data_IF_424162516923
#
_entry.id   IF_424162516923
#
_cell.length_a   1.000
_cell.length_b   1.000
_cell.length_c   1.000
_cell.angle_alpha   90.00
_cell.angle_beta   90.00
_cell.angle_gamma   90.00
#
_symmetry.space_group_name_H-M   'P 1'
#
loop_
_entity.id
_entity.type
_entity.pdbx_description
1 polymer ?
#
# COMPACT_ATOMS: atom_id res chain seq x y z
N UNK A 1 -28.61 17.35 30.54
CA UNK A 1 -28.06 16.96 30.82
C UNK A 1 -27.55 16.23 28.97
N UNK A 2 -28.46 17.61 28.27
CA UNK A 2 -28.23 16.74 26.68
C UNK A 2 -27.08 17.32 25.59
N UNK A 3 -26.39 18.59 26.45
CA UNK A 3 -25.29 19.09 25.62
C UNK A 3 -23.86 18.47 25.81
N UNK A 4 -23.59 17.61 26.84
CA UNK A 4 -22.26 16.46 26.79
C UNK A 4 -22.72 15.41 25.56
N UNK A 5 -23.70 14.69 25.16
CA UNK A 5 -23.57 13.69 24.49
C UNK A 5 -23.62 14.30 22.97
N UNK A 6 -24.04 15.19 22.61
CA UNK A 6 -23.52 16.06 21.33
C UNK A 6 -22.14 16.09 21.02
N UNK A 7 -21.50 16.49 21.68
CA UNK A 7 -20.15 17.50 21.48
C UNK A 7 -19.53 15.84 21.35
N UNK A 8 -19.69 14.75 22.44
CA UNK A 8 -18.83 13.80 22.14
C UNK A 8 -19.29 13.19 21.00
N UNK A 9 -20.86 12.84 20.00
CA UNK A 9 -20.91 12.65 18.49
C UNK A 9 -20.14 13.49 17.67
N UNK A 10 -19.88 14.46 17.80
CA UNK A 10 -19.51 15.28 16.69
C UNK A 10 -17.73 14.91 16.89
N UNK A 11 -17.10 14.70 17.93
CA UNK A 11 -16.06 14.78 18.04
C UNK A 11 -15.22 13.49 17.30
N UNK A 12 -16.37 12.51 17.76
CA UNK A 12 -16.34 10.94 17.12
C UNK A 12 -16.65 11.07 15.52
N UNK A 13 -17.60 11.67 14.92
CA UNK A 13 -17.40 11.47 13.52
C UNK A 13 -16.31 12.65 12.85
N UNK A 14 -16.12 13.27 13.78
CA UNK A 14 -14.72 13.62 12.68
C UNK A 14 -13.48 13.07 12.90
N UNK A 15 -13.23 12.51 14.04
CA UNK A 15 -12.07 11.74 13.88
C UNK A 15 -12.00 10.45 12.79
N UNK A 16 -13.17 10.05 12.67
CA UNK A 16 -13.85 9.05 11.81
C UNK A 16 -13.30 9.26 10.16
N UNK A 17 -14.06 10.35 9.73
CA UNK A 17 -13.50 11.10 8.99
C UNK A 17 -12.14 11.40 7.96
N UNK A 18 -11.91 12.53 9.09
CA UNK A 18 -10.14 12.12 9.21
C UNK A 18 -9.45 11.42 8.59
N UNK A 19 -9.52 9.93 9.44
CA UNK A 19 -9.32 8.86 9.24
C UNK A 19 -9.78 8.03 7.91
N UNK A 20 -10.34 8.30 7.50
CA UNK A 20 -11.06 7.76 6.09
C UNK A 20 -10.11 8.75 5.33
N UNK A 21 -10.29 9.69 5.57
CA UNK A 21 -9.71 10.96 4.43
C UNK A 21 -8.05 10.65 4.66
N UNK A 22 -7.21 10.11 5.30
CA UNK A 22 -5.77 9.89 5.55
C UNK A 22 -5.55 8.68 4.22
N UNK A 23 -6.52 7.49 4.73
CA UNK A 23 -6.67 6.23 4.41
C UNK A 23 -6.67 6.64 2.56
N UNK A 24 -7.54 7.03 2.23
CA UNK A 24 -7.97 7.34 0.58
C UNK A 24 -6.22 8.07 0.65
N UNK A 25 -5.93 8.68 0.47
CA UNK A 25 -4.35 9.59 0.41
C UNK A 25 -3.45 8.45 0.23
N UNK A 26 -3.52 7.67 1.11
CA UNK A 26 -2.77 7.10 1.33
C UNK A 26 -2.56 5.40 -0.03
N UNK A 27 -3.81 4.90 -0.07
CA UNK A 27 -4.19 4.32 -1.55
C UNK A 27 -3.87 4.84 -2.62
N UNK A 28 -4.29 6.37 -2.82
CA UNK A 28 -4.20 7.37 -3.74
C UNK A 28 -2.22 7.36 -3.95
N UNK A 29 -1.63 7.43 -3.22
CA UNK A 29 -0.40 7.40 -3.15
C UNK A 29 0.48 5.92 -3.60
N UNK A 30 -0.21 4.94 -2.94
CA UNK A 30 -0.15 3.33 -3.37
C UNK A 30 -0.65 3.48 -4.89
N UNK A 31 -1.34 3.82 -5.30
CA UNK A 31 -1.66 3.28 -6.68
C UNK A 31 -1.14 4.21 -7.72
N UNK A 32 -0.72 5.86 -7.54
CA UNK A 32 0.34 6.74 -8.39
C UNK A 32 1.59 5.93 -8.30
N UNK A 33 2.24 5.73 -7.51
CA UNK A 33 3.46 4.45 -7.65
C UNK A 33 3.27 3.32 -7.80
N UNK A 34 2.12 2.02 -8.69
CA UNK A 34 2.42 1.14 -8.92
C UNK A 34 3.64 1.34 -10.40
N UNK A 35 4.31 0.23 -10.24
CA UNK A 35 5.55 0.09 -11.56
C UNK A 35 5.51 -1.05 -11.99
N UNK A 36 4.83 -1.40 -13.86
CA UNK A 36 4.32 -2.61 -14.38
C UNK A 36 6.24 -3.44 -14.80
N UNK A 37 6.38 -4.48 -14.26
CA UNK A 37 7.71 -4.90 -14.49
C UNK A 37 7.28 -5.51 -16.34
N UNK A 38 8.60 -5.55 -16.58
CA UNK A 38 8.96 -6.56 -18.46
C UNK A 38 8.29 -7.89 -18.10
N UNK A 39 8.14 -9.00 -16.80
CA UNK A 39 8.34 -10.32 -16.98
C UNK A 39 6.76 -10.13 -16.72
N UNK A 40 6.04 -8.81 -16.43
CA UNK A 40 4.71 -9.00 -15.76
C UNK A 40 4.22 -9.06 -14.64
N UNK A 41 3.06 -8.39 -13.69
CA UNK A 41 2.64 -8.05 -12.81
C UNK A 41 3.61 -6.95 -12.25
N UNK A 42 3.01 -6.10 -10.97
CA UNK A 42 3.37 -4.42 -10.92
C UNK A 42 4.32 -4.65 -9.36
N UNK A 43 5.09 -3.65 -9.53
CA UNK A 43 5.89 -3.30 -7.83
C UNK A 43 5.24 -1.96 -7.72
N UNK A 44 5.54 -1.60 -6.32
CA UNK A 44 5.58 -0.16 -5.42
C UNK A 44 7.28 0.37 -5.77
N UNK A 45 7.17 1.81 -6.54
CA UNK A 45 8.12 2.16 -6.84
C UNK A 45 8.48 2.90 -5.22
N UNK A 46 10.14 2.79 -4.86
CA UNK A 46 10.03 3.41 -3.44
C UNK A 46 10.80 4.81 -3.25
N UNK A 47 10.39 5.29 -2.73
CA UNK A 47 10.94 7.20 -2.55
C UNK A 47 12.30 6.65 -2.27
N UNK A 48 13.10 6.84 -3.50
CA UNK A 48 14.24 6.79 -3.74
C UNK A 48 14.74 7.38 -5.44
N UNK A 49 16.34 8.33 -5.38
CA UNK A 49 16.39 8.73 -6.29
C UNK A 49 16.72 7.74 -7.55
N UNK A 50 16.84 6.53 -7.40
CA UNK A 50 17.60 5.34 -8.49
C UNK A 50 16.33 4.62 -9.20
N UNK A 51 15.06 4.57 -8.79
CA UNK A 51 13.98 3.71 -9.57
C UNK A 51 13.96 2.63 -8.87
N UNK A 52 14.01 2.83 -7.53
CA UNK A 52 13.99 0.90 -6.58
C UNK A 52 12.65 0.75 -6.46
N UNK A 53 12.20 -0.62 -5.94
CA UNK A 53 11.41 -1.18 -5.04
C UNK A 53 12.28 -1.60 -4.26
N UNK A 54 11.72 -1.42 -2.98
CA UNK A 54 12.44 -2.18 -1.55
C UNK A 54 11.35 -3.79 -1.46
N UNK A 55 11.24 -4.26 -0.74
CA UNK A 55 10.56 -5.57 -0.49
C UNK A 55 9.79 -4.82 0.89
N UNK A 56 10.36 -3.92 1.70
CA UNK A 56 9.40 -3.41 2.98
C UNK A 56 8.33 -2.84 2.58
N UNK A 57 8.55 -1.87 1.08
CA UNK A 57 7.32 -1.32 0.66
C UNK A 57 6.52 -1.85 0.56
N UNK A 58 7.10 -3.34 -0.38
CA UNK A 58 5.77 -3.80 -1.01
C UNK A 58 4.86 -4.66 0.01
N UNK A 59 5.42 -4.85 1.04
CA UNK A 59 4.99 -5.64 2.33
C UNK A 59 3.77 -4.70 2.69
N UNK A 60 4.21 -3.60 2.98
CA UNK A 60 3.24 -2.34 2.85
C UNK A 60 2.36 -1.90 2.23
N UNK A 61 2.27 -1.99 0.83
CA UNK A 61 1.78 -2.20 0.22
C UNK A 61 0.10 -3.04 0.38
N UNK A 62 0.90 -4.52 -0.28
CA UNK A 62 0.27 -5.52 0.18
C UNK A 62 -1.04 -5.14 1.44
N UNK A 63 -0.36 -4.99 2.28
CA UNK A 63 -1.33 -4.72 3.68
C UNK A 63 -2.50 -3.59 4.14
N UNK A 64 -1.52 -2.57 3.03
CA UNK A 64 -2.31 -1.57 2.61
C UNK A 64 -3.73 -1.87 1.88
N UNK A 65 -3.53 -2.54 0.49
CA UNK A 65 -4.57 -2.61 0.09
C UNK A 65 -5.64 -3.63 0.29
N UNK A 66 -5.04 -4.91 0.77
CA UNK A 66 -5.78 -5.78 1.38
C UNK A 66 -6.97 -4.88 2.38
N UNK A 67 -5.88 -4.34 3.53
CA UNK A 67 -7.15 -3.91 4.09
C UNK A 67 -8.20 -3.12 3.64
N UNK A 68 -7.98 -2.11 3.08
CA UNK A 68 -8.93 -1.29 2.49
C UNK A 68 -9.78 -1.94 1.10
N UNK A 69 -9.73 -3.84 1.22
CA UNK A 69 -10.51 -4.24 0.48
C UNK A 69 -9.89 -4.19 -1.64
N UNK A 70 -8.94 -3.57 -1.48
CA UNK A 70 -8.46 -3.40 -2.68
C UNK A 70 -7.55 -5.23 -3.35
N UNK A 71 -7.82 -5.90 -3.25
CA UNK A 71 -8.05 -7.46 -3.04
C UNK A 71 -7.15 -7.94 -4.68
N UNK A 72 -7.60 -7.22 -5.70
CA UNK A 72 -6.96 -7.40 -7.27
C UNK A 72 -5.51 -6.56 -7.22
N UNK A 73 -5.09 -5.11 -6.26
CA UNK A 73 -3.66 -4.94 -6.20
C UNK A 73 -2.84 -5.58 -5.20
N UNK A 74 -3.59 -6.10 -4.56
CA UNK A 74 -2.38 -6.81 -3.12
C UNK A 74 -1.80 -8.05 -3.83
N UNK A 75 -2.94 -8.82 -4.50
CA UNK A 75 -2.75 -10.22 -5.38
C UNK A 75 -1.82 -9.55 -6.40
N UNK A 76 -1.64 -8.79 -7.33
CA UNK A 76 -0.56 -8.39 -8.21
C UNK A 76 0.58 -8.41 -7.96
N UNK A 77 0.99 -7.48 -6.61
CA UNK A 77 2.10 -7.59 -6.11
C UNK A 77 2.77 -8.92 -5.70
N UNK A 78 1.73 -9.57 -5.00
CA UNK A 78 2.36 -10.96 -4.35
C UNK A 78 2.50 -11.97 -5.22
N UNK A 79 1.59 -11.83 -6.40
CA UNK A 79 2.27 -12.44 -8.12
C UNK A 79 3.36 -12.07 -8.26
N UNK A 80 3.82 -10.45 -8.56
CA UNK A 80 5.27 -10.01 -8.95
C UNK A 80 6.30 -10.54 -7.95
N UNK A 81 5.83 -10.66 -6.71
CA UNK A 81 7.32 -11.42 -5.69
C UNK A 81 7.29 -12.58 -5.93
N UNK A 82 6.14 -13.85 -5.70
CA UNK A 82 6.29 -14.96 -6.43
C UNK A 82 7.42 -14.86 -7.63
N UNK A 83 7.00 -14.22 -9.00
CA UNK A 83 8.15 -14.13 -9.86
C UNK A 83 9.36 -14.10 -9.44
N UNK A 84 9.82 -13.35 -8.79
CA UNK A 84 10.87 -12.59 -8.29
C UNK A 84 11.89 -13.49 -7.24
N UNK A 85 11.02 -14.54 -7.10
CA UNK A 85 11.28 -15.09 -5.94
C UNK A 85 12.73 -16.03 -6.08
N UNK A 86 13.67 -16.39 -5.33
CA UNK A 86 14.54 -17.14 -5.93
C UNK A 86 14.23 -18.59 -5.45
N UNK A 87 15.24 -19.35 -6.05
CA UNK A 87 14.79 -21.10 -6.37
C UNK A 87 15.00 -21.40 -4.60
N UNK A 88 15.49 -20.99 -3.59
CA UNK A 88 15.65 -21.57 -2.43
C UNK A 88 14.61 -20.45 -1.56
N UNK A 89 13.55 -19.93 -2.04
CA UNK A 89 12.43 -18.89 -1.44
C UNK A 89 13.22 -18.04 -0.91
N UNK A 90 14.17 -17.43 -1.41
CA UNK A 90 14.45 -15.64 -0.87
C UNK A 90 14.00 -15.05 -2.33
N UNK A 91 14.29 -13.53 -1.74
CA UNK A 91 14.00 -12.39 -2.04
C UNK A 91 15.09 -11.09 -2.14
N UNK A 92 15.28 -10.97 -3.17
CA UNK A 92 16.44 -9.87 -2.53
C UNK A 92 16.09 -8.38 -1.81
N UNK A 93 16.58 -7.46 -1.08
CA UNK A 93 16.18 -6.37 -0.13
C UNK A 93 15.29 -5.24 -1.50
N UNK A 94 16.25 -5.39 -2.26
CA UNK A 94 15.31 -4.38 -3.42
C UNK A 94 15.98 -5.01 -4.88
N UNK A 95 14.76 -4.12 -5.80
CA UNK A 95 15.20 -4.11 -6.82
C UNK A 95 15.34 -2.80 -7.73
N UNK A 96 15.64 -3.20 -8.80
CA UNK A 96 15.78 -1.67 -10.02
C UNK A 96 14.57 -1.47 -11.05
N UNK A 97 14.20 -0.72 -11.53
CA UNK A 97 12.53 -0.74 -11.92
C UNK A 97 12.89 -0.49 -13.57
N UNK A 98 14.34 -0.54 -14.01
CA UNK A 98 15.17 0.19 -14.97
C UNK A 98 15.17 -0.46 -16.02
#
# INVERSE_FOLDING_TARGET
MLGRCLGVIILWSLSLNALAIQNADLIKNLTSRLHPLPQGGTLIKSFTNHSQSYIYDQALAIIAFAKQGHQRKAKNLLKALAHLQRTDGSLYFSYYLN
#
